data_IF_692449190753
#
_entry.id   IF_692449190753
#
_cell.length_a   1.000
_cell.length_b   1.000
_cell.length_c   1.000
_cell.angle_alpha   90.00
_cell.angle_beta   90.00
_cell.angle_gamma   90.00
#
_symmetry.space_group_name_H-M   'P 1'
#
loop_
_entity.id
_entity.type
_entity.pdbx_description
1 polymer ?
#
# COMPACT_ATOMS: atom_id res chain seq x y z
N UNK A 1 -15.43 -17.13 -44.82
CA UNK A 1 -14.02 -16.78 -44.36
C UNK A 1 -13.98 -15.59 -42.87
N UNK A 2 -14.95 -14.85 -42.84
CA UNK A 2 -14.89 -13.89 -41.95
C UNK A 2 -14.94 -14.75 -40.43
N UNK A 3 -15.49 -15.57 -40.24
CA UNK A 3 -15.85 -16.28 -39.13
C UNK A 3 -15.12 -17.01 -38.87
N UNK A 4 -13.96 -17.51 -39.88
CA UNK A 4 -12.87 -18.87 -39.32
C UNK A 4 -11.51 -17.43 -38.93
N UNK A 5 -11.42 -16.38 -39.60
CA UNK A 5 -10.47 -15.69 -39.22
C UNK A 5 -10.65 -14.71 -37.57
N UNK A 6 -11.70 -14.27 -37.88
CA UNK A 6 -12.25 -14.33 -36.15
C UNK A 6 -12.13 -15.45 -35.34
N UNK A 7 -12.66 -16.63 -35.30
CA UNK A 7 -12.25 -17.90 -34.65
C UNK A 7 -10.74 -18.22 -34.31
N UNK A 8 -9.96 -17.92 -34.95
CA UNK A 8 -8.75 -17.79 -35.20
C UNK A 8 -7.54 -16.76 -34.73
N UNK A 9 -8.24 -15.69 -34.83
CA UNK A 9 -7.89 -14.54 -33.88
C UNK A 9 -8.17 -14.45 -32.20
N UNK A 10 -9.33 -14.73 -31.91
CA UNK A 10 -9.73 -15.55 -30.47
C UNK A 10 -8.92 -16.11 -30.60
N UNK A 11 -8.54 -17.40 -30.42
CA UNK A 11 -7.51 -18.54 -30.52
C UNK A 11 -5.95 -18.29 -30.32
N UNK A 12 -5.96 -17.77 -30.94
CA UNK A 12 -4.32 -16.61 -30.88
C UNK A 12 -4.17 -16.05 -29.46
N UNK A 13 -5.28 -14.89 -29.53
CA UNK A 13 -5.16 -14.07 -28.49
C UNK A 13 -5.45 -15.10 -26.82
N UNK A 14 -6.07 -15.94 -26.95
CA UNK A 14 -6.38 -17.01 -25.74
C UNK A 14 -5.11 -17.63 -25.34
N UNK A 15 -4.26 -18.81 -26.46
CA UNK A 15 -3.01 -18.63 -26.46
C UNK A 15 -2.05 -17.75 -26.17
N UNK A 16 -1.55 -16.66 -26.87
CA UNK A 16 -1.27 -15.81 -26.22
C UNK A 16 -1.30 -15.29 -24.82
N UNK A 17 -2.31 -14.84 -24.66
CA UNK A 17 -3.14 -14.24 -23.15
C UNK A 17 -3.88 -15.99 -22.33
N UNK A 18 -3.24 -16.68 -22.05
CA UNK A 18 -3.90 -17.74 -21.25
C UNK A 18 -4.57 -17.54 -20.35
N UNK A 19 -4.13 -16.85 -19.40
CA UNK A 19 -4.03 -16.05 -18.18
C UNK A 19 -5.60 -15.14 -18.64
N UNK A 20 -5.70 -14.28 -19.14
CA UNK A 20 -6.71 -13.44 -19.99
C UNK A 20 -7.70 -14.08 -20.44
N UNK A 21 -7.87 -14.85 -21.03
CA UNK A 21 -8.88 -15.94 -21.38
C UNK A 21 -9.49 -16.44 -20.12
N UNK A 22 -8.60 -17.15 -19.33
CA UNK A 22 -9.15 -18.06 -17.83
C UNK A 22 -10.13 -16.74 -17.21
N UNK A 23 -9.45 -15.66 -16.80
CA UNK A 23 -9.95 -14.71 -16.27
C UNK A 23 -11.32 -13.83 -16.81
N UNK A 24 -11.22 -13.68 -17.90
CA UNK A 24 -12.69 -13.56 -18.85
C UNK A 24 -13.63 -14.56 -18.27
N UNK A 25 -12.80 -15.90 -18.62
CA UNK A 25 -13.76 -16.89 -18.70
C UNK A 25 -14.51 -17.17 -17.28
N UNK A 26 -13.80 -17.16 -16.29
CA UNK A 26 -14.27 -17.13 -15.02
C UNK A 26 -15.26 -15.71 -14.83
N UNK A 27 -15.07 -14.75 -15.16
CA UNK A 27 -15.84 -13.66 -14.78
C UNK A 27 -17.00 -13.85 -15.49
N UNK A 28 -17.31 -14.43 -16.69
CA UNK A 28 -18.60 -14.76 -17.61
C UNK A 28 -19.49 -15.76 -17.58
N UNK A 29 -18.70 -17.21 -17.00
CA UNK A 29 -19.24 -18.77 -16.63
C UNK A 29 -18.97 -18.50 -14.73
N UNK A 30 -18.46 -17.69 -14.19
CA UNK A 30 -18.40 -17.79 -12.96
C UNK A 30 -19.15 -16.46 -12.15
N UNK A 31 -20.39 -16.37 -12.27
CA UNK A 31 -21.08 -15.10 -11.84
C UNK A 31 -21.31 -15.55 -10.75
N UNK A 32 -20.35 -14.87 -9.61
CA UNK A 32 -19.96 -16.27 -7.87
C UNK A 32 -21.33 -15.41 -7.56
N UNK A 33 -21.88 -17.14 -7.37
CA UNK A 33 -23.17 -17.44 -6.70
C UNK A 33 -22.25 -17.60 -5.12
N UNK A 34 -21.71 -16.64 -4.73
CA UNK A 34 -21.45 -16.67 -3.37
C UNK A 34 -22.58 -16.63 -2.38
N UNK A 35 -22.97 -17.50 -1.89
CA UNK A 35 -24.05 -17.22 -0.74
C UNK A 35 -23.41 -16.97 0.38
N UNK A 36 -23.89 -15.86 1.28
CA UNK A 36 -23.72 -15.27 2.22
C UNK A 36 -24.20 -16.35 3.23
N UNK A 37 -23.32 -16.68 4.14
CA UNK A 37 -23.47 -17.80 5.56
C UNK A 37 -24.46 -17.11 6.54
N UNK A 38 -25.28 -18.17 6.86
CA UNK A 38 -26.44 -17.53 7.63
C UNK A 38 -26.26 -16.41 8.77
N UNK A 39 -26.72 -15.71 9.06
CA UNK A 39 -26.26 -14.49 10.31
C UNK A 39 -25.96 -14.82 11.68
N UNK A 40 -26.21 -15.92 12.10
CA UNK A 40 -25.90 -17.16 13.27
C UNK A 40 -24.55 -17.76 13.45
N UNK A 41 -23.74 -17.73 12.12
CA UNK A 41 -22.57 -18.08 11.71
C UNK A 41 -21.27 -17.46 12.19
N UNK A 42 -20.44 -17.73 12.33
CA UNK A 42 -19.14 -17.10 12.30
C UNK A 42 -18.28 -16.68 11.01
N UNK A 43 -18.45 -15.55 10.55
CA UNK A 43 -17.70 -15.01 9.97
C UNK A 43 -16.03 -15.13 9.18
N UNK A 44 -16.08 -15.92 9.39
CA UNK A 44 -14.65 -16.36 9.03
C UNK A 44 -13.61 -15.59 8.02
N UNK A 45 -12.56 -14.86 8.71
CA UNK A 45 -11.70 -13.90 7.32
C UNK A 45 -10.12 -14.91 7.06
N UNK A 46 -9.90 -14.99 6.20
CA UNK A 46 -8.37 -15.27 5.72
C UNK A 46 -7.57 -14.31 5.47
N UNK A 47 -6.20 -14.61 5.87
CA UNK A 47 -5.12 -13.90 6.31
C UNK A 47 -5.19 -12.39 6.81
N UNK A 48 -3.84 -12.23 7.61
CA UNK A 48 -3.84 -10.96 8.40
C UNK A 48 -3.52 -9.64 7.26
N UNK A 49 -4.68 -8.27 7.91
CA UNK A 49 -4.49 -7.38 7.07
C UNK A 49 -4.66 -6.39 8.79
N UNK A 50 -3.97 -4.58 8.22
CA UNK A 50 -3.94 -3.58 8.64
C UNK A 50 -5.49 -3.30 9.85
N UNK A 51 -5.38 -2.99 10.89
CA UNK A 51 -6.28 -3.28 11.46
C UNK A 51 -7.35 -1.66 11.12
N UNK A 52 -6.98 -1.00 10.36
CA UNK A 52 -7.84 -0.57 9.57
C UNK A 52 -8.89 -1.02 8.42
N UNK A 53 -8.27 -2.09 7.77
CA UNK A 53 -9.04 -3.06 6.92
C UNK A 53 -9.80 -3.55 7.64
N UNK A 54 -9.33 -4.27 8.85
CA UNK A 54 -10.32 -5.24 10.20
C UNK A 54 -11.56 -4.43 10.53
N UNK A 55 -11.35 -2.94 10.52
CA UNK A 55 -12.75 -2.43 10.88
C UNK A 55 -13.64 -1.71 10.03
N UNK A 56 -12.94 -2.16 8.80
CA UNK A 56 -13.98 -1.85 7.87
C UNK A 56 -14.68 -3.12 7.19
N UNK A 57 -14.08 -3.98 7.63
CA UNK A 57 -14.82 -5.44 7.27
C UNK A 57 -15.70 -5.77 8.33
N UNK A 58 -15.67 -5.63 9.18
CA UNK A 58 -16.43 -5.59 10.88
C UNK A 58 -17.60 -5.00 10.31
N UNK A 59 -17.60 -3.34 10.46
CA UNK A 59 -18.88 -2.55 9.84
C UNK A 59 -19.53 -3.39 8.43
N UNK A 60 -19.01 -3.71 7.62
CA UNK A 60 -19.60 -3.78 6.69
C UNK A 60 -20.73 -5.37 6.74
N UNK A 61 -20.11 -6.06 7.66
CA UNK A 61 -20.75 -7.31 8.19
C UNK A 61 -21.28 -7.11 9.50
N UNK A 62 -21.66 -6.47 9.82
CA UNK A 62 -22.50 -6.25 11.33
C UNK A 62 -23.14 -7.21 12.22
N UNK A 63 -23.89 -7.64 11.02
CA UNK A 63 -24.55 -9.06 11.58
C UNK A 63 -23.97 -10.54 11.92
N UNK A 64 -22.57 -10.44 11.58
CA UNK A 64 -21.74 -11.33 11.64
C UNK A 64 -21.05 -11.40 13.33
N UNK A 65 -20.10 -12.48 13.53
CA UNK A 65 -18.74 -12.54 14.65
C UNK A 65 -17.99 -12.76 13.15
N UNK A 66 -17.42 -11.83 13.05
CA UNK A 66 -16.27 -11.53 12.47
C UNK A 66 -14.69 -11.71 12.73
N UNK A 67 -14.26 -13.07 12.42
CA UNK A 67 -13.00 -13.71 13.00
C UNK A 67 -11.93 -13.75 11.77
N UNK A 68 -10.36 -13.24 12.52
CA UNK A 68 -9.26 -13.24 11.70
C UNK A 68 -8.59 -14.36 12.16
N UNK A 69 -8.70 -15.56 11.96
CA UNK A 69 -7.81 -16.65 12.78
C UNK A 69 -6.70 -16.87 11.95
N UNK A 70 -5.34 -16.86 12.74
CA UNK A 70 -4.14 -16.93 12.01
C UNK A 70 -3.61 -18.76 11.19
N UNK A 71 -4.62 -19.39 12.04
CA UNK A 71 -4.57 -20.95 10.89
C UNK A 71 -6.25 -21.29 10.78
N UNK A 72 -6.85 -20.76 9.87
CA UNK A 72 -8.26 -21.31 9.96
C UNK A 72 -8.14 -22.84 9.64
N UNK A 73 -9.59 -23.37 10.13
CA UNK A 73 -9.98 -24.65 10.69
C UNK A 73 -10.71 -24.88 9.59
N UNK A 74 -11.78 -24.01 9.23
CA UNK A 74 -12.83 -23.99 8.56
C UNK A 74 -12.43 -23.28 7.05
N UNK A 75 -13.13 -23.34 5.96
CA UNK A 75 -13.41 -22.44 4.73
C UNK A 75 -13.73 -21.33 4.72
N UNK A 76 -13.02 -20.34 4.86
CA UNK A 76 -13.22 -19.25 4.98
C UNK A 76 -14.56 -18.50 4.16
N UNK A 77 -14.89 -17.32 4.66
CA UNK A 77 -15.72 -16.52 3.92
C UNK A 77 -15.12 -15.11 2.90
N UNK A 78 -14.45 -15.33 3.27
CA UNK A 78 -13.77 -13.92 2.29
C UNK A 78 -11.71 -14.45 2.77
N UNK A 79 -11.67 -14.20 1.13
CA UNK A 79 -10.15 -14.01 1.52
C UNK A 79 -9.88 -12.78 1.71
N UNK A 80 -8.28 -12.43 2.07
CA UNK A 80 -7.95 -10.81 2.14
C UNK A 80 -6.48 -11.11 1.13
N UNK A 81 -6.22 -10.10 0.38
CA UNK A 81 -5.02 -10.36 -0.74
C UNK A 81 -4.37 -8.92 -0.68
N UNK A 82 -2.85 -8.91 0.06
CA UNK A 82 -2.35 -7.93 -0.32
C UNK A 82 -1.27 -7.93 -1.74
N UNK A 83 -0.49 -6.73 -1.73
CA UNK A 83 0.00 -6.49 -2.98
C UNK A 83 1.42 -7.77 -2.97
N UNK A 84 2.12 -7.49 -1.46
CA UNK A 84 3.09 -9.19 -1.29
C UNK A 84 2.31 -10.05 -1.50
N UNK A 85 0.97 -10.62 -1.29
CA UNK A 85 0.78 -12.01 -1.37
C UNK A 85 0.47 -12.56 -2.02
N UNK A 86 1.52 -13.83 -2.69
CA UNK A 86 2.25 -14.62 -3.44
C UNK A 86 0.70 -15.15 -4.57
N UNK A 87 0.68 -14.67 -5.81
CA UNK A 87 -0.35 -14.97 -6.50
C UNK A 87 -0.64 -16.40 -7.18
N UNK A 88 0.33 -17.21 -6.58
CA UNK A 88 -0.20 -18.61 -6.86
C UNK A 88 0.55 -19.71 -5.43
N UNK A 89 -0.13 -20.25 -4.71
CA UNK A 89 -0.06 -20.88 -3.16
C UNK A 89 -0.95 -21.01 -2.86
N UNK A 90 -1.24 -22.65 -2.94
CA UNK A 90 -1.94 -23.66 -1.47
C UNK A 90 -3.86 -22.79 -1.19
N UNK A 91 -4.22 -21.74 -2.20
CA UNK A 91 -5.74 -21.56 -1.94
C UNK A 91 -6.27 -22.26 -2.41
N UNK A 92 -6.98 -22.97 -1.95
CA UNK A 92 -7.99 -24.42 -3.12
C UNK A 92 -9.52 -23.56 -3.20
N UNK A 93 -9.58 -22.92 -2.12
CA UNK A 93 -10.82 -22.50 -1.33
C UNK A 93 -11.42 -21.42 -2.68
N UNK A 94 -13.00 -21.92 -3.14
CA UNK A 94 -12.98 -20.97 -4.44
C UNK A 94 -14.42 -19.73 -3.59
N UNK A 95 -13.61 -18.92 -2.99
CA UNK A 95 -14.27 -17.82 -1.94
C UNK A 95 -13.99 -16.75 -2.37
N UNK A 96 -14.96 -15.40 -1.90
CA UNK A 96 -14.60 -14.26 -2.74
C UNK A 96 -13.33 -13.84 -2.31
N UNK A 97 -12.53 -12.44 -2.59
CA UNK A 97 -11.22 -12.22 -1.99
C UNK A 97 -11.62 -10.64 -2.24
N UNK A 98 -11.33 -9.69 -1.36
CA UNK A 98 -10.61 -8.25 -1.30
C UNK A 98 -9.10 -8.15 -1.68
N UNK A 99 -8.54 -7.22 -2.27
CA UNK A 99 -7.56 -6.80 -2.70
C UNK A 99 -7.02 -5.50 -1.51
N UNK A 100 -6.20 -5.30 -1.10
CA UNK A 100 -5.60 -4.07 -0.70
C UNK A 100 -3.92 -3.86 -1.22
N UNK A 101 -4.09 -2.48 -1.22
CA UNK A 101 -2.48 -2.57 -1.77
C UNK A 101 -1.96 -0.70 -0.80
N UNK A 102 -0.94 -0.73 -0.48
CA UNK A 102 -0.08 0.36 -0.02
C UNK A 102 0.64 1.10 -1.78
N UNK A 103 0.75 -0.02 -2.49
CA UNK A 103 1.06 0.71 -3.96
C UNK A 103 0.04 1.33 -4.68
N UNK A 104 0.47 2.59 -5.42
CA UNK A 104 0.05 3.23 -6.72
C UNK A 104 -1.13 2.31 -7.65
N UNK A 105 -0.56 1.09 -7.67
CA UNK A 105 -0.64 0.27 -8.75
C UNK A 105 -1.93 -0.39 -8.25
N UNK A 106 -2.91 -0.48 -9.02
CA UNK A 106 -4.11 -1.86 -8.59
C UNK A 106 -3.90 -2.92 -8.89
N UNK A 107 -4.52 -3.34 -7.90
CA UNK A 107 -4.11 -5.28 -7.93
C UNK A 107 -4.64 -6.09 -8.84
N UNK A 108 -5.94 -5.67 -9.47
CA UNK A 108 -6.37 -6.48 -10.53
C UNK A 108 -5.91 -7.11 -11.20
N UNK A 109 -4.61 -6.75 -11.68
CA UNK A 109 -4.19 -6.81 -12.43
C UNK A 109 -2.77 -8.67 -12.17
N UNK A 110 -2.97 -8.95 -10.42
CA UNK A 110 -2.85 -10.14 -9.93
C UNK A 110 -3.46 -10.76 -10.21
N UNK A 111 -4.20 -11.50 -10.92
CA UNK A 111 -4.87 -12.23 -10.97
C UNK A 111 -5.05 -13.77 -10.05
N UNK A 112 -5.64 -13.37 -8.80
CA UNK A 112 -5.41 -14.70 -7.97
C UNK A 112 -5.84 -15.93 -8.07
N UNK A 113 -5.25 -16.87 -8.78
CA UNK A 113 -6.10 -18.19 -9.26
C UNK A 113 -6.42 -18.89 -7.71
N UNK A 114 -7.65 -19.39 -7.78
CA UNK A 114 -8.74 -19.71 -8.57
C UNK A 114 -9.64 -18.56 -8.49
N UNK A 115 -9.58 -17.45 -7.76
CA UNK A 115 -10.47 -16.40 -7.35
C UNK A 115 -10.44 -15.71 -8.00
N UNK A 116 -10.12 -15.76 -9.15
CA UNK A 116 -10.30 -14.32 -10.74
C UNK A 116 -10.14 -12.97 -9.53
N UNK A 117 -11.27 -11.93 -10.66
CA UNK A 117 -10.51 -10.67 -10.04
C UNK A 117 -11.37 -10.67 -8.41
N UNK A 118 -10.57 -9.23 -8.04
CA UNK A 118 -11.13 -8.61 -6.30
C UNK A 118 -12.26 -8.21 -6.51
N UNK A 119 -13.25 -8.94 -5.44
CA UNK A 119 -14.66 -8.26 -6.03
C UNK A 119 -14.67 -6.80 -4.90
N UNK A 120 -13.70 -6.29 -4.32
CA UNK A 120 -13.64 -4.90 -3.73
C UNK A 120 -11.98 -5.08 -3.88
N UNK A 121 -11.37 -3.92 -4.35
CA UNK A 121 -10.13 -3.25 -3.83
C UNK A 121 -10.06 -1.91 -3.23
N UNK A 122 -9.41 -1.92 -2.23
CA UNK A 122 -8.59 -1.06 -1.60
C UNK A 122 -6.99 -0.28 -1.51
N UNK A 123 -7.27 0.60 -2.58
CA UNK A 123 -6.10 0.92 -3.16
C UNK A 123 -5.54 2.29 -2.65
N UNK A 124 -4.33 2.97 -2.11
CA UNK A 124 -3.95 4.13 -1.76
C UNK A 124 -3.75 4.86 -3.20
N UNK A 125 -4.19 4.68 -4.58
CA UNK A 125 -4.43 5.38 -5.79
C UNK A 125 -5.87 5.77 -5.92
N UNK A 126 -5.87 6.95 -5.94
CA UNK A 126 -7.27 7.30 -6.25
C UNK A 126 -7.71 6.99 -7.52
N UNK A 127 -8.51 5.92 -7.81
CA UNK A 127 -9.13 5.34 -8.86
C UNK A 127 -10.35 5.82 -8.77
N UNK A 128 -11.34 5.89 -10.08
CA UNK A 128 -12.51 5.85 -10.50
C UNK A 128 -12.94 4.12 -10.73
N UNK A 129 -14.05 3.38 -10.44
CA UNK A 129 -14.98 2.92 -11.19
C UNK A 129 -15.22 1.98 -9.51
N UNK A 130 -16.00 1.19 -10.03
CA UNK A 130 -17.20 -0.12 -9.70
C UNK A 130 -16.04 -1.03 -8.68
N UNK A 131 -16.43 -0.95 -7.25
CA UNK A 131 -15.74 -1.48 -6.61
C UNK A 131 -14.48 -1.66 -6.27
N UNK A 132 -14.19 -0.54 -5.82
CA UNK A 132 -12.82 0.19 -5.30
C UNK A 132 -13.49 1.18 -3.74
N UNK A 133 -12.38 1.38 -2.87
CA UNK A 133 -12.40 2.18 -2.07
C UNK A 133 -11.05 2.93 -1.67
N UNK A 134 -11.30 3.78 -2.30
CA UNK A 134 -10.18 4.75 -1.91
C UNK A 134 -9.58 4.88 -0.37
N UNK A 135 -8.56 4.29 -0.17
CA UNK A 135 -8.14 4.32 1.16
C UNK A 135 -6.19 5.05 1.05
N UNK A 136 -6.05 6.17 1.72
CA UNK A 136 -4.43 6.42 1.30
C UNK A 136 -3.84 5.33 2.58
N UNK A 137 -2.45 5.31 2.21
CA UNK A 137 -1.74 4.26 2.51
C UNK A 137 -1.22 4.53 4.26
N UNK A 138 -1.23 6.00 4.40
CA UNK A 138 -1.23 6.76 5.85
C UNK A 138 -2.31 6.67 6.37
N UNK A 139 -3.13 6.00 6.13
CA UNK A 139 -4.61 5.54 7.16
C UNK A 139 -4.48 4.45 7.40
N UNK A 140 -4.14 3.71 7.33
CA UNK A 140 -4.00 2.13 7.24
C UNK A 140 -2.62 1.88 8.05
N UNK A 141 -1.45 2.21 7.55
CA UNK A 141 -0.13 2.06 7.82
C UNK A 141 0.55 2.71 8.84
N UNK A 142 -0.35 3.33 9.61
CA UNK A 142 0.13 3.94 10.96
C UNK A 142 -0.95 3.56 11.59
N UNK A 143 -1.31 3.20 13.05
CA UNK A 143 -2.33 3.76 14.22
C UNK A 143 -2.43 4.69 14.67
N UNK A 144 -3.09 5.20 14.99
CA UNK A 144 -3.35 6.79 16.08
C UNK A 144 -2.77 7.80 15.17
N UNK A 145 -2.67 7.84 13.97
CA UNK A 145 -1.96 9.27 13.13
C UNK A 145 -1.81 10.36 13.70
N UNK A 146 -2.97 11.08 14.43
CA UNK A 146 -3.54 12.51 15.02
C UNK A 146 -2.65 12.20 15.99
N UNK A 147 -2.59 11.05 17.15
CA UNK A 147 -2.23 11.01 18.03
C UNK A 147 -0.24 11.19 18.35
N UNK A 148 0.28 10.81 17.08
CA UNK A 148 1.22 10.58 17.03
C UNK A 148 1.73 11.57 16.59
N UNK A 149 1.05 12.49 15.53
CA UNK A 149 1.34 13.71 15.13
C UNK A 149 1.33 14.86 16.45
N UNK A 150 0.59 14.84 17.33
CA UNK A 150 0.13 15.53 18.31
C UNK A 150 1.66 15.07 19.20
N UNK A 151 1.95 13.91 19.64
CA UNK A 151 3.11 13.74 20.66
C UNK A 151 4.48 13.71 19.68
N UNK A 152 4.55 13.95 18.45
CA UNK A 152 6.01 14.71 17.81
C UNK A 152 5.87 15.57 17.62
N UNK A 153 4.99 16.44 17.59
CA UNK A 153 4.95 17.96 17.43
C UNK A 153 4.95 18.23 18.98
N UNK A 154 4.61 17.69 20.24
CA UNK A 154 5.08 18.30 21.26
C UNK A 154 6.34 17.55 22.11
N UNK A 155 6.83 17.16 21.77
CA UNK A 155 8.02 16.17 22.27
C UNK A 155 9.40 17.52 21.10
N UNK A 156 8.79 17.71 20.18
CA UNK A 156 9.97 19.09 19.56
C UNK A 156 10.70 19.78 20.15
N UNK A 157 11.96 19.95 20.10
CA UNK A 157 12.26 20.84 21.27
C UNK A 157 12.51 22.21 20.31
N UNK A 158 11.89 23.01 20.79
CA UNK A 158 11.67 24.62 20.26
C UNK A 158 13.32 25.48 20.04
N UNK A 159 13.67 25.12 21.08
CA UNK A 159 15.06 25.81 21.39
C UNK A 159 16.67 25.10 20.98
N UNK A 160 16.30 24.00 20.70
CA UNK A 160 17.87 23.74 20.49
C UNK A 160 18.35 22.94 19.03
N UNK A 161 19.25 23.45 18.74
CA UNK A 161 19.68 23.53 17.17
C UNK A 161 19.79 22.03 16.56
N UNK A 162 19.54 21.76 16.17
CA UNK A 162 19.81 20.27 15.34
C UNK A 162 20.93 20.23 14.94
N UNK A 163 21.77 18.78 15.03
CA UNK A 163 22.96 18.56 14.58
C UNK A 163 23.14 18.67 13.23
N UNK A 164 22.56 18.04 12.34
CA UNK A 164 21.87 17.88 11.00
C UNK A 164 21.17 19.06 10.25
N UNK A 165 21.03 19.41 8.94
CA UNK A 165 20.05 19.88 8.41
C UNK A 165 18.92 19.16 7.65
N UNK A 166 19.62 18.32 6.62
CA UNK A 166 18.55 17.23 5.62
C UNK A 166 18.84 16.00 5.73
N UNK A 167 18.17 15.34 5.77
CA UNK A 167 17.99 13.75 5.78
C UNK A 167 17.58 13.03 4.75
N UNK A 168 18.38 12.30 3.51
CA UNK A 168 17.24 11.45 2.61
C UNK A 168 17.22 10.06 3.08
N UNK A 169 16.52 9.43 3.14
CA UNK A 169 16.49 7.72 3.28
C UNK A 169 15.57 7.01 2.39
N UNK A 170 16.31 6.12 1.22
CA UNK A 170 15.05 5.75 0.28
C UNK A 170 16.60 4.55 -0.35
N UNK A 171 15.83 3.80 -0.46
CA UNK A 171 16.35 2.38 -1.03
C UNK A 171 16.01 1.74 -2.75
N UNK A 172 15.47 2.89 -2.93
CA UNK A 172 14.41 2.94 -4.26
C UNK A 172 14.58 4.48 -5.14
N UNK A 173 15.37 3.75 -5.69
CA UNK A 173 16.59 5.58 -6.52
C UNK A 173 15.24 5.88 -7.36
N UNK A 174 14.75 7.36 -7.64
CA UNK A 174 13.66 7.88 -8.45
C UNK A 174 14.42 8.92 -8.49
N UNK A 175 14.08 9.36 -9.98
CA UNK A 175 15.30 10.88 -10.22
C UNK A 175 14.99 12.08 -9.60
N UNK A 176 13.73 12.23 -9.35
CA UNK A 176 13.21 12.88 -9.05
C UNK A 176 13.76 13.52 -7.63
N UNK A 177 13.67 12.20 -6.54
CA UNK A 177 13.77 12.22 -5.29
C UNK A 177 15.70 12.82 -5.33
N UNK A 178 16.01 11.81 -6.19
CA UNK A 178 18.21 11.82 -6.13
C UNK A 178 18.76 13.28 -6.92
N UNK A 179 18.13 14.05 -7.63
CA UNK A 179 17.82 15.28 -7.76
C UNK A 179 17.48 16.61 -6.71
N UNK A 180 16.51 16.35 -6.01
CA UNK A 180 15.99 17.45 -4.79
C UNK A 180 17.30 17.10 -4.05
N UNK A 181 17.81 15.82 -3.30
CA UNK A 181 18.84 15.56 -2.66
C UNK A 181 19.99 16.54 -3.18
N UNK A 182 20.52 16.32 -4.14
CA UNK A 182 21.81 16.98 -5.15
C UNK A 182 21.47 17.89 -4.72
N UNK A 183 20.31 18.77 -5.02
CA UNK A 183 20.40 20.32 -4.93
C UNK A 183 20.52 20.57 -3.36
N UNK A 184 19.71 19.96 -2.48
CA UNK A 184 20.12 20.29 -1.07
C UNK A 184 21.16 19.68 -0.87
N UNK A 185 22.19 18.96 -0.86
CA UNK A 185 23.31 18.25 -0.72
C UNK A 185 24.41 19.57 -0.89
N UNK A 186 24.30 20.57 -2.56
CA UNK A 186 24.83 21.61 -2.95
C UNK A 186 24.67 22.72 -2.08
N UNK A 187 23.38 22.61 -1.39
CA UNK A 187 22.99 24.34 -0.48
C UNK A 187 23.34 24.19 0.69
N UNK A 188 23.49 22.69 1.25
CA UNK A 188 23.47 22.24 2.90
C UNK A 188 24.93 21.69 3.01
N UNK A 189 25.91 21.12 2.04
CA UNK A 189 27.13 20.88 1.95
C UNK A 189 26.85 19.76 2.84
N UNK A 190 27.89 19.58 3.80
CA UNK A 190 28.15 18.07 4.33
C UNK A 190 27.17 18.29 5.96
N UNK A 191 25.71 18.86 5.87
CA UNK A 191 24.77 19.33 6.48
C UNK A 191 23.60 18.22 6.05
N UNK A 192 23.91 17.69 4.67
CA UNK A 192 23.04 17.08 4.15
C UNK A 192 23.21 15.59 3.85
N UNK A 193 22.62 14.86 4.76
CA UNK A 193 23.14 12.98 4.67
C UNK A 193 22.38 12.40 4.30
N UNK A 194 22.32 11.27 3.19
CA UNK A 194 21.72 10.31 2.66
C UNK A 194 22.15 8.90 3.08
N UNK A 195 21.37 8.22 3.87
CA UNK A 195 21.05 6.93 4.73
C UNK A 195 20.79 6.26 3.79
N UNK A 196 20.41 6.21 2.61
CA UNK A 196 19.45 5.18 2.00
C UNK A 196 20.50 4.19 1.24
N UNK A 197 20.01 3.52 0.64
CA UNK A 197 20.58 2.81 -1.43
C UNK A 197 21.38 3.55 -1.74
N UNK A 198 20.46 4.34 -2.10
CA UNK A 198 20.89 6.15 -3.55
C UNK A 198 21.01 7.07 -2.37
N UNK A 199 22.23 7.70 -3.53
CA UNK A 199 23.01 8.84 -3.19
C UNK A 199 24.06 8.98 -2.35
N UNK A 200 24.50 7.94 -1.53
CA UNK A 200 24.85 7.58 -0.56
C UNK A 200 26.08 8.68 -0.10
N UNK A 201 25.93 8.79 0.88
CA UNK A 201 27.01 10.09 1.71
C UNK A 201 27.49 9.93 3.08
N UNK A 202 26.93 8.59 3.86
CA UNK A 202 27.60 8.68 4.77
C UNK A 202 28.59 7.50 5.28
N UNK A 203 28.68 6.98 5.70
CA UNK A 203 29.45 5.61 5.88
C UNK A 203 28.71 4.63 6.40
N UNK A 204 27.50 4.82 7.01
CA UNK A 204 26.47 3.97 7.74
C UNK A 204 25.29 4.07 7.16
N UNK A 205 25.04 3.16 6.84
CA UNK A 205 22.69 3.12 6.33
C UNK A 205 22.36 3.42 7.51
N UNK A 206 21.27 4.08 7.51
CA UNK A 206 20.15 3.94 8.38
C UNK A 206 19.58 2.33 8.79
N UNK A 207 19.98 2.39 10.28
CA UNK A 207 19.31 0.74 10.87
C UNK A 207 18.30 0.66 10.55
N UNK A 208 17.57 -0.59 11.11
CA UNK A 208 16.02 -0.99 10.75
C UNK A 208 15.07 -0.80 9.32
N UNK A 209 13.95 -1.12 9.74
CA UNK A 209 13.17 -1.26 8.74
C UNK A 209 12.48 0.57 8.86
N UNK A 210 12.16 0.34 7.72
CA UNK A 210 11.19 1.72 7.53
C UNK A 210 10.02 2.15 8.79
N UNK A 211 9.40 1.45 9.81
CA UNK A 211 9.05 1.74 10.60
C UNK A 211 9.85 2.45 12.09
N UNK A 212 11.29 2.61 12.06
CA UNK A 212 11.91 2.95 13.51
C UNK A 212 13.00 4.01 13.39
N UNK A 213 12.55 4.70 12.10
CA UNK A 213 13.52 5.87 11.84
C UNK A 213 13.24 7.25 12.50
N UNK A 214 12.52 7.23 13.29
CA UNK A 214 12.37 8.56 14.50
C UNK A 214 13.56 8.94 14.99
N UNK A 215 14.59 8.00 16.03
CA UNK A 215 15.62 8.88 16.24
C UNK A 215 16.95 9.02 15.39
N UNK A 216 16.48 8.81 13.76
CA UNK A 216 17.28 8.76 12.85
C UNK A 216 16.87 10.22 12.75
N UNK A 217 15.38 10.85 12.56
CA UNK A 217 14.71 12.31 11.77
C UNK A 217 15.37 13.16 12.71
N UNK A 218 15.05 12.73 14.53
CA UNK A 218 15.31 13.62 15.43
C UNK A 218 16.93 14.59 15.31
N UNK A 219 17.73 14.17 14.75
CA UNK A 219 19.02 15.13 14.82
C UNK A 219 18.99 15.18 13.31
N UNK A 220 17.59 15.68 12.36
CA UNK A 220 17.56 16.51 11.32
C UNK A 220 16.57 17.63 11.45
N UNK A 221 16.97 18.94 11.07
CA UNK A 221 15.73 19.38 11.09
C UNK A 221 15.02 18.95 10.01
N UNK A 222 15.30 18.68 8.49
CA UNK A 222 14.31 18.71 7.48
C UNK A 222 14.61 16.86 7.27
N UNK A 223 13.37 16.32 7.10
CA UNK A 223 13.49 14.88 6.05
C UNK A 223 12.92 15.00 4.47
N UNK A 224 13.43 14.12 3.85
CA UNK A 224 13.04 14.12 2.45
C UNK A 224 11.77 13.13 2.20
N UNK A 225 10.94 13.29 2.75
CA UNK A 225 9.63 12.70 2.56
C UNK A 225 8.90 12.52 1.03
N UNK A 226 9.38 12.03 0.25
CA UNK A 226 9.35 12.11 -1.12
C UNK A 226 8.36 10.79 -1.31
N UNK A 227 7.25 10.57 -2.26
CA UNK A 227 7.18 9.62 -3.01
C UNK A 227 7.68 8.42 -3.99
N UNK A 228 7.30 7.68 -4.25
CA UNK A 228 8.09 7.00 -5.33
C UNK A 228 7.74 7.34 -6.90
N UNK A 229 6.44 8.32 -7.03
CA UNK A 229 5.73 8.72 -7.85
C UNK A 229 5.28 10.15 -7.81
N UNK A 230 4.73 10.80 -8.58
CA UNK A 230 4.00 12.07 -8.53
C UNK A 230 2.29 11.56 -9.00
N UNK A 231 1.39 10.85 -8.05
CA UNK A 231 0.34 10.30 -8.28
C UNK A 231 -0.79 10.95 -7.55
N UNK A 232 -2.14 11.11 -7.93
CA UNK A 232 -3.27 11.52 -6.92
C UNK A 232 -3.50 10.63 -6.17
N UNK A 233 -3.89 10.85 -4.93
CA UNK A 233 -3.80 9.25 -3.88
C UNK A 233 -2.91 8.89 -3.22
N UNK A 234 -2.02 8.89 -3.54
CA UNK A 234 -0.75 8.26 -3.48
C UNK A 234 0.49 8.88 -2.05
N UNK A 235 -0.34 9.04 -0.99
CA UNK A 235 0.73 9.36 0.29
C UNK A 235 0.77 8.26 1.20
N UNK A 236 2.16 7.66 1.68
CA UNK A 236 2.62 6.82 2.04
C UNK A 236 2.95 7.18 3.31
N UNK A 237 3.47 6.22 4.30
CA UNK A 237 4.43 6.44 5.84
C UNK A 237 5.55 7.28 5.53
N UNK A 238 5.91 8.29 4.69
CA UNK A 238 7.10 8.60 3.99
C UNK A 238 6.89 10.23 5.11
N UNK A 239 6.20 10.51 4.38
CA UNK A 239 6.01 11.82 5.26
C UNK A 239 5.53 11.87 7.35
N UNK A 240 4.90 10.69 7.20
CA UNK A 240 4.90 10.74 9.15
C UNK A 240 6.21 10.26 9.60
N UNK A 241 6.66 8.88 9.01
CA UNK A 241 8.19 8.67 9.68
C UNK A 241 9.39 10.53 9.57
N UNK A 242 8.88 11.45 8.62
CA UNK A 242 9.95 11.86 8.76
C UNK A 242 9.13 13.21 9.71
N UNK A 243 7.64 13.37 9.96
CA UNK A 243 7.16 14.18 11.10
C UNK A 243 7.55 13.69 12.57
N UNK A 244 8.03 12.48 12.70
CA UNK A 244 7.84 12.11 14.08
C UNK A 244 9.23 12.52 14.46
N UNK A 245 9.85 13.09 14.01
CA UNK A 245 11.40 13.70 14.42
C UNK A 245 11.77 14.87 13.46
N UNK A 246 11.39 15.36 12.39
CA UNK A 246 11.96 16.78 11.32
C UNK A 246 10.72 17.43 11.06
N UNK A 247 11.57 18.69 9.76
CA UNK A 247 10.08 18.94 9.14
C UNK A 247 10.03 18.21 7.45
N UNK A 248 8.83 17.36 7.48
CA UNK A 248 8.83 17.05 5.88
C UNK A 248 9.02 17.74 4.92
N UNK A 249 9.98 17.67 3.69
CA UNK A 249 9.81 18.33 2.42
C UNK A 249 9.38 17.11 1.76
N UNK A 250 8.49 17.57 1.40
CA UNK A 250 7.43 16.58 0.74
C UNK A 250 7.18 16.60 -0.86
N UNK A 251 7.09 15.38 -1.60
CA UNK A 251 6.96 15.57 -3.12
C UNK A 251 5.83 14.19 -3.37
N UNK A 252 4.63 13.99 -3.82
CA UNK A 252 4.03 13.66 -4.27
C UNK A 252 2.54 13.72 -4.61
N UNK A 253 1.26 13.45 -3.72
CA UNK A 253 -0.40 14.34 -4.03
C UNK A 253 -0.19 15.51 -2.63
N UNK A 254 0.55 16.58 -3.28
CA UNK A 254 0.33 17.45 -2.23
C UNK A 254 -1.06 18.02 -1.26
N UNK A 255 -1.96 17.75 -2.71
CA UNK A 255 -3.38 18.07 -2.63
C UNK A 255 -3.79 17.36 -1.02
N UNK A 256 -3.77 15.96 -1.60
CA UNK A 256 -4.45 15.02 -0.27
C UNK A 256 -3.18 15.22 1.00
N UNK A 257 -2.14 15.01 0.73
CA UNK A 257 -1.36 15.61 2.33
C UNK A 257 -1.47 16.62 2.74
N UNK A 258 -2.28 17.72 2.56
CA UNK A 258 -2.69 18.29 2.87
C UNK A 258 -3.98 18.59 4.06
N UNK A 259 -4.96 17.52 3.41
CA UNK A 259 -6.13 16.99 4.15
C UNK A 259 -5.77 16.30 5.07
N UNK A 260 -4.55 15.22 4.98
CA UNK A 260 -4.91 13.96 5.98
C UNK A 260 -3.25 14.45 6.86
N UNK A 261 -2.57 15.57 6.73
CA UNK A 261 -1.72 15.83 7.97
C UNK A 261 -2.20 17.55 8.69
#
# INVERSE_FOLDING_TARGET
>A
MAFIFLALLTGLIFWQNPYFARATYNEFFTRWHFEMPPTSTTFVVQNICPRAITRVIRRAFPEYNVVFPEHPTETPHLILKNYYTPTHGHETAHVPYMAFSGEYASLRWKRFFPSGYPFLEITANETEGENFIFMPYIAYGKTNLRKNLQEAMEKRPYSQPRPHQVVYISSHCVRERDQMFTLLRKRFQQQAYSLGKCMQTASQRAEGNYHDLTPIYEQYNFGLAMENHDRKGYVTEKIMNAFEGAIPIYWGDDVLAKKVV
#
